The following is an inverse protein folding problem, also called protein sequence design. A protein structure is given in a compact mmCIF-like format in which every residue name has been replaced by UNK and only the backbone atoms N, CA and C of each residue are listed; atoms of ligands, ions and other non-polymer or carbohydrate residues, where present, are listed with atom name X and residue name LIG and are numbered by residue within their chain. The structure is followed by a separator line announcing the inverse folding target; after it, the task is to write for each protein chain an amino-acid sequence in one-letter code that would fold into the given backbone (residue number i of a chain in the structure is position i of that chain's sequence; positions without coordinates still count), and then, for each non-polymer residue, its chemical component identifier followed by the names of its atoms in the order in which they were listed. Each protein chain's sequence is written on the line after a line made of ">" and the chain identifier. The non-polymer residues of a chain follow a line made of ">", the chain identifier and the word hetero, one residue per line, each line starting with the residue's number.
data_IF_873913661870
#
_entry.id   IF_873913661870
#
_cell.length_a   1.000
_cell.length_b   1.000
_cell.length_c   1.000
_cell.angle_alpha   90.00
_cell.angle_beta   90.00
_cell.angle_gamma   90.00
#
_symmetry.space_group_name_H-M   'P 1'
#
loop_
_entity.id
_entity.type
_entity.pdbx_description
1 polymer ?
#
# COMPACT_ATOMS: atom_id res chain seq x y z
N UNK A 1 63.45 -12.66 23.07
CA UNK A 1 62.78 -11.36 22.26
C UNK A 1 61.11 -11.49 22.32
N UNK A 2 60.94 -10.35 22.81
CA UNK A 2 59.91 -9.97 23.29
C UNK A 2 58.69 -9.23 21.64
N UNK A 3 57.93 -9.59 21.89
CA UNK A 3 57.11 -9.27 20.66
C UNK A 3 56.15 -8.02 21.15
N UNK A 4 56.35 -7.12 21.32
CA UNK A 4 55.98 -5.62 21.80
C UNK A 4 54.23 -6.07 20.63
N UNK A 5 53.33 -6.28 21.17
CA UNK A 5 52.20 -5.74 20.58
C UNK A 5 52.13 -4.37 20.14
N UNK A 6 52.07 -4.11 18.65
CA UNK A 6 51.94 -2.84 18.59
C UNK A 6 50.66 -1.97 18.60
N UNK A 7 49.67 -2.39 19.34
CA UNK A 7 48.10 -2.09 19.44
C UNK A 7 47.83 -2.06 20.95
N UNK A 8 47.21 -0.62 21.25
CA UNK A 8 47.13 -0.61 22.72
C UNK A 8 45.58 -1.56 22.88
N UNK A 9 45.55 -2.32 24.35
CA UNK A 9 44.42 -2.63 24.55
C UNK A 9 42.98 -1.87 24.11
N UNK A 10 43.03 -0.33 23.91
CA UNK A 10 41.27 0.52 24.12
C UNK A 10 41.56 0.56 22.34
N UNK A 11 42.80 0.40 21.38
CA UNK A 11 42.24 0.89 20.18
C UNK A 11 41.97 -0.81 19.86
N UNK A 12 42.47 -1.93 20.12
CA UNK A 12 42.07 -3.44 19.94
C UNK A 12 40.52 -3.41 19.81
N UNK A 13 40.01 -2.75 21.21
CA UNK A 13 38.69 -2.70 21.19
C UNK A 13 38.03 -2.32 20.43
N UNK A 14 38.36 -0.64 20.12
CA UNK A 14 37.82 0.13 19.08
C UNK A 14 37.45 -0.40 17.60
N UNK A 15 38.69 -1.74 17.47
CA UNK A 15 38.57 -2.21 15.77
C UNK A 15 37.78 -3.55 16.34
N UNK A 16 38.08 -4.42 17.54
CA UNK A 16 36.50 -5.38 17.31
C UNK A 16 35.21 -5.12 17.32
N UNK A 17 34.80 -3.88 18.03
CA UNK A 17 33.66 -3.12 17.90
C UNK A 17 33.35 -3.01 16.45
N UNK A 18 33.69 -2.08 15.80
CA UNK A 18 34.18 -1.55 14.17
C UNK A 18 33.91 -3.02 13.61
N UNK A 19 34.69 -3.66 13.33
CA UNK A 19 34.81 -5.66 12.95
C UNK A 19 33.46 -6.20 12.72
N UNK A 20 32.41 -6.03 14.52
CA UNK A 20 31.88 -6.87 14.99
C UNK A 20 29.62 -5.48 14.21
N UNK A 21 30.48 -4.43 14.09
CA UNK A 21 29.38 -3.63 13.85
C UNK A 21 29.49 -3.90 12.07
N UNK A 22 30.59 -3.94 11.64
CA UNK A 22 30.44 -4.23 10.32
C UNK A 22 29.84 -5.67 9.55
N UNK A 23 30.75 -6.77 10.16
CA UNK A 23 29.72 -8.04 10.37
C UNK A 23 28.33 -7.81 10.07
N UNK A 24 27.33 -7.31 11.44
CA UNK A 24 26.12 -7.24 11.65
C UNK A 24 25.75 -6.66 10.55
N UNK A 25 26.20 -5.43 10.37
CA UNK A 25 25.58 -4.50 8.76
C UNK A 25 25.74 -5.03 7.75
N UNK A 26 26.98 -5.88 7.23
CA UNK A 26 26.56 -6.94 6.42
C UNK A 26 25.98 -7.87 5.82
N UNK A 27 25.66 -8.62 7.35
CA UNK A 27 24.59 -9.68 7.69
C UNK A 27 23.14 -9.44 7.46
N UNK A 28 22.84 -8.22 7.94
CA UNK A 28 21.55 -7.33 7.84
C UNK A 28 21.14 -7.21 6.61
N UNK A 29 22.35 -6.94 5.79
CA UNK A 29 22.16 -6.30 4.30
C UNK A 29 21.69 -7.55 3.39
N UNK A 30 22.96 -8.54 3.80
CA UNK A 30 22.63 -9.82 3.11
C UNK A 30 21.11 -10.40 3.19
N UNK A 31 21.08 -10.54 4.43
CA UNK A 31 19.39 -10.94 4.93
C UNK A 31 18.32 -9.89 4.60
N UNK A 32 18.72 -8.84 4.23
CA UNK A 32 17.65 -7.33 3.38
C UNK A 32 17.23 -7.74 1.96
N UNK A 33 18.43 -8.95 1.59
CA UNK A 33 18.37 -8.94 -0.04
C UNK A 33 17.30 -9.85 -0.81
N UNK A 34 16.27 -10.70 0.13
CA UNK A 34 15.52 -11.80 -0.62
C UNK A 34 14.11 -11.59 -0.11
N UNK A 35 13.58 -10.37 -0.10
CA UNK A 35 12.13 -10.42 0.22
C UNK A 35 11.86 -9.80 -1.80
N UNK A 36 11.95 -11.12 -2.76
CA UNK A 36 10.96 -11.13 -3.54
C UNK A 36 9.73 -10.69 -3.46
N UNK A 37 8.81 -9.72 -2.59
CA UNK A 37 8.03 -9.50 -2.14
C UNK A 37 6.58 -10.02 -3.94
N UNK A 38 6.11 -11.07 -3.44
CA UNK A 38 5.42 -11.56 -4.92
C UNK A 38 3.92 -11.18 -3.98
N UNK A 39 3.99 -9.80 -5.07
CA UNK A 39 3.23 -8.31 -4.86
C UNK A 39 2.04 -8.94 -4.12
N UNK A 40 1.43 -8.02 -3.12
CA UNK A 40 0.21 -8.30 -1.86
C UNK A 40 -0.88 -9.68 -2.67
N UNK A 41 -0.88 -10.55 -2.00
CA UNK A 41 -2.28 -11.99 -2.32
C UNK A 41 -3.54 -10.87 -2.12
N UNK A 42 -4.82 -11.81 -2.76
CA UNK A 42 -5.82 -11.24 -2.53
C UNK A 42 -6.36 -11.50 -0.87
N UNK A 43 -5.94 -12.68 -0.26
CA UNK A 43 -5.99 -12.89 1.11
C UNK A 43 -5.88 -11.27 1.37
N UNK A 44 -4.35 -10.95 1.47
CA UNK A 44 -4.05 -9.86 1.83
C UNK A 44 -4.46 -8.50 1.65
N UNK A 45 -5.13 -8.68 0.50
CA UNK A 45 -5.77 -6.93 0.50
C UNK A 45 -7.10 -7.14 1.11
N UNK A 46 -7.74 -7.80 1.11
CA UNK A 46 -8.68 -8.44 1.80
C UNK A 46 -8.87 -7.89 3.46
N UNK A 47 -7.55 -8.58 3.97
CA UNK A 47 -7.66 -8.45 5.26
C UNK A 47 -7.18 -6.97 5.93
N UNK A 48 -6.10 -6.22 4.76
CA UNK A 48 -5.74 -5.20 5.00
C UNK A 48 -7.26 -3.96 4.60
N UNK A 49 -8.00 -4.47 3.76
CA UNK A 49 -8.94 -3.15 2.83
C UNK A 49 -10.26 -3.63 4.19
N UNK A 50 -10.45 -4.68 5.06
CA UNK A 50 -11.35 -4.48 6.13
C UNK A 50 -10.62 -3.79 7.10
N UNK A 51 -9.39 -4.02 7.51
CA UNK A 51 -8.72 -3.51 8.62
C UNK A 51 -9.06 -1.75 8.59
N UNK A 52 -8.95 -1.46 7.33
CA UNK A 52 -8.33 0.21 6.62
C UNK A 52 -9.90 1.13 6.74
N UNK A 53 -11.34 -0.04 6.58
CA UNK A 53 -12.36 0.59 6.20
C UNK A 53 -12.83 0.61 7.79
N UNK A 54 -12.64 -0.28 8.59
CA UNK A 54 -12.74 -0.24 10.38
C UNK A 54 -12.39 0.93 11.04
N UNK A 55 -11.15 1.22 10.62
CA UNK A 55 -10.62 2.35 11.16
C UNK A 55 -11.15 3.87 10.59
N UNK A 56 -11.09 3.84 9.64
CA UNK A 56 -11.70 4.98 8.65
C UNK A 56 -13.13 5.57 9.18
N UNK A 57 -12.61 6.90 8.62
CA UNK A 57 -14.06 7.96 8.68
C UNK A 57 -13.97 8.74 7.46
N UNK A 58 -15.76 7.69 7.18
CA UNK A 58 -16.41 8.01 5.82
C UNK A 58 -16.69 9.45 5.72
N UNK A 59 -16.55 10.80 6.27
CA UNK A 59 -17.11 11.76 6.42
C UNK A 59 -16.20 12.51 5.76
N UNK A 60 -14.38 12.35 6.49
CA UNK A 60 -13.24 12.49 6.16
C UNK A 60 -13.20 12.36 4.71
N UNK A 61 -13.45 10.99 4.39
CA UNK A 61 -13.30 10.17 3.18
C UNK A 61 -14.33 11.22 2.20
N UNK A 62 -15.07 11.79 2.21
CA UNK A 62 -15.77 12.10 0.99
C UNK A 62 -15.39 13.72 1.04
N UNK A 63 -14.47 14.59 1.87
CA UNK A 63 -13.80 15.47 1.38
C UNK A 63 -12.50 15.12 0.83
N UNK A 64 -11.58 13.97 1.30
CA UNK A 64 -10.45 13.69 0.19
C UNK A 64 -10.66 13.12 -1.18
N UNK A 65 -11.90 12.65 -1.21
CA UNK A 65 -12.35 11.99 -2.98
C UNK A 65 -12.09 13.51 -3.73
N UNK A 66 -12.57 14.81 -3.24
CA UNK A 66 -12.70 15.63 -3.65
C UNK A 66 -10.89 16.42 -3.80
N UNK A 67 -10.61 16.38 -2.68
CA UNK A 67 -8.98 17.14 -2.03
C UNK A 67 -8.01 16.75 -3.02
N UNK A 68 -8.48 14.73 -3.17
CA UNK A 68 -7.23 14.46 -3.81
C UNK A 68 -7.40 13.96 -5.50
N UNK A 69 -8.85 14.86 -5.75
CA UNK A 69 -9.12 15.06 -7.22
C UNK A 69 -9.52 13.48 -8.03
N UNK A 70 -10.39 12.58 -7.17
CA UNK A 70 -10.35 11.27 -7.39
C UNK A 70 -11.77 11.86 -8.60
N UNK A 71 -12.85 12.79 -8.29
CA UNK A 71 -14.01 12.94 -8.57
C UNK A 71 -13.04 13.70 -10.59
N UNK A 72 -12.00 14.24 -10.34
CA UNK A 72 -11.89 14.19 -11.78
C UNK A 72 -12.12 12.95 -13.10
N UNK A 73 -12.24 11.94 -12.77
CA UNK A 73 -12.12 11.00 -13.32
C UNK A 73 -13.08 10.03 -13.11
N UNK A 74 -13.71 9.65 -11.62
CA UNK A 74 -14.63 8.99 -11.51
C UNK A 74 -15.95 10.05 -10.77
N UNK A 75 -16.67 10.08 -12.11
CA UNK A 75 -17.95 10.65 -11.95
C UNK A 75 -19.38 10.07 -12.71
N UNK A 76 -20.46 10.43 -12.35
CA UNK A 76 -21.70 9.91 -12.48
C UNK A 76 -22.28 10.11 -13.82
N UNK A 77 -21.26 10.15 -14.57
CA UNK A 77 -21.61 10.27 -15.81
C UNK A 77 -21.06 9.10 -16.96
N UNK A 78 -21.59 9.01 -17.98
CA UNK A 78 -21.42 8.22 -18.85
C UNK A 78 -19.84 8.50 -20.11
N UNK A 79 -18.96 8.10 -20.09
CA UNK A 79 -18.10 8.21 -20.78
C UNK A 79 -17.34 8.80 -20.36
N UNK A 80 -17.41 9.10 -18.38
CA UNK A 80 -16.17 9.55 -17.82
C UNK A 80 -15.14 8.37 -17.83
N UNK A 81 -13.46 9.04 -17.50
CA UNK A 81 -12.60 8.47 -17.76
C UNK A 81 -12.32 7.09 -16.55
N UNK A 82 -13.17 7.01 -15.70
CA UNK A 82 -12.65 5.72 -14.51
C UNK A 82 -14.95 5.73 -14.55
N UNK A 83 -14.87 4.56 -13.68
CA UNK A 83 -16.24 4.31 -13.35
C UNK A 83 -17.11 5.02 -11.82
N UNK A 84 -17.89 5.26 -12.40
CA UNK A 84 -18.61 5.72 -11.07
C UNK A 84 -18.51 5.27 -9.92
N UNK A 85 -18.68 5.87 -8.77
CA UNK A 85 -18.55 5.29 -7.57
C UNK A 85 -19.82 4.90 -6.86
N UNK A 86 -20.98 5.29 -7.37
CA UNK A 86 -22.22 4.91 -7.14
C UNK A 86 -22.56 3.61 -7.41
N UNK A 87 -23.27 3.22 -6.44
CA UNK A 87 -23.11 1.41 -6.15
C UNK A 87 -21.92 0.22 -6.72
N UNK A 88 -20.74 0.75 -6.16
CA UNK A 88 -19.57 0.12 -6.74
C UNK A 88 -19.27 -0.97 -5.38
N UNK A 89 -19.50 -0.50 -4.13
CA UNK A 89 -20.01 -1.97 -3.03
C UNK A 89 -20.48 -2.89 -3.70
N UNK A 90 -21.41 -3.01 -4.38
CA UNK A 90 -22.73 -4.00 -4.73
C UNK A 90 -21.85 -5.07 -5.78
N UNK A 91 -21.08 -4.26 -6.38
CA UNK A 91 -20.53 -5.39 -7.28
C UNK A 91 -18.82 -5.42 -7.51
N UNK A 92 -17.95 -4.48 -6.64
CA UNK A 92 -16.68 -4.96 -6.30
C UNK A 92 -16.14 -6.21 -6.14
N UNK A 93 -16.78 -6.49 -4.77
CA UNK A 93 -16.42 -8.25 -4.55
C UNK A 93 -16.50 -9.05 -5.30
N UNK A 94 -17.50 -8.87 -6.69
CA UNK A 94 -17.48 -10.17 -8.25
C UNK A 94 -16.50 -9.90 -8.64
N UNK A 95 -16.00 -9.30 -9.17
CA UNK A 95 -15.15 -8.61 -9.98
C UNK A 95 -14.03 -9.30 -10.46
N UNK A 96 -13.32 -9.50 -8.94
CA UNK A 96 -12.18 -10.85 -9.20
C UNK A 96 -12.67 -11.59 -8.12
N UNK A 97 -12.07 -13.01 -8.48
CA UNK A 97 -12.16 -14.52 -7.87
C UNK A 97 -11.44 -14.37 -6.61
N UNK A 98 -11.83 -14.41 -5.26
CA UNK A 98 -11.29 -14.36 -4.50
C UNK A 98 -10.89 -12.86 -3.53
N UNK A 99 -11.72 -11.67 -4.17
CA UNK A 99 -11.52 -10.96 -3.51
C UNK A 99 -12.79 -10.15 -3.18
N UNK A 100 -12.35 -9.31 -1.49
CA UNK A 100 -13.89 -8.77 -1.29
C UNK A 100 -14.20 -7.43 -2.03
N UNK A 101 -14.89 -6.94 -1.32
CA UNK A 101 -15.16 -5.39 -2.14
C UNK A 101 -13.88 -4.40 -1.59
N UNK A 102 -13.82 -5.00 -0.28
CA UNK A 102 -12.65 -3.91 0.76
C UNK A 102 -11.51 -4.46 -0.50
N UNK A 103 -11.16 -5.44 -0.71
CA UNK A 103 -9.78 -6.25 -0.78
C UNK A 103 -9.58 -5.47 -2.52
N UNK A 104 -10.68 -5.74 -3.67
CA UNK A 104 -10.66 -5.54 -4.91
C UNK A 104 -10.33 -3.77 -5.07
N UNK A 105 -11.15 -2.73 -3.89
CA UNK A 105 -11.53 -1.10 -3.71
C UNK A 105 -9.80 -0.82 -3.33
N UNK A 106 -9.17 -1.44 -2.27
CA UNK A 106 -7.36 -1.12 -2.16
C UNK A 106 -6.56 -1.93 -2.80
N UNK A 107 -6.79 -2.63 -3.80
CA UNK A 107 -5.93 -3.13 -4.47
C UNK A 107 -5.87 -2.28 -5.89
N UNK A 108 -7.06 -1.48 -6.19
CA UNK A 108 -7.64 -0.84 -7.20
C UNK A 108 -6.62 0.78 -7.18
N UNK A 109 -6.37 1.31 -5.74
CA UNK A 109 -6.05 2.42 -5.59
C UNK A 109 -4.74 2.22 -5.09
N UNK A 110 -3.79 1.06 -4.65
CA UNK A 110 -2.87 1.28 -4.58
C UNK A 110 -1.84 0.30 -5.80
N UNK A 111 -2.41 -0.53 -6.53
CA UNK A 111 -1.96 -1.02 -7.77
C UNK A 111 -2.43 -1.23 -8.93
N UNK A 112 -3.09 0.49 -9.46
CA UNK A 112 -4.25 0.39 -10.03
C UNK A 112 -3.30 -0.08 -11.58
N UNK A 113 -4.28 -1.14 -12.45
CA UNK A 113 -4.25 -1.67 -13.64
C UNK A 113 -3.45 -3.28 -13.71
N UNK A 114 -3.31 -3.52 -12.25
CA UNK A 114 -3.75 -5.06 -11.94
C UNK A 114 -4.53 -5.36 -12.45
N UNK A 115 -5.75 -5.10 -12.74
CA UNK A 115 -7.19 -5.35 -12.96
C UNK A 115 -7.45 -3.95 -13.71
N UNK A 116 -8.38 -4.05 -14.69
CA UNK A 116 -8.98 -3.17 -15.29
C UNK A 116 -10.53 -3.46 -16.03
N UNK A 117 -11.18 -2.77 -14.96
CA UNK A 117 -12.55 -3.38 -15.15
C UNK A 117 -13.52 -2.58 -16.41
N UNK A 118 -14.16 -3.35 -17.10
CA UNK A 118 -14.96 -3.04 -18.21
C UNK A 118 -14.26 -2.35 -19.41
N UNK A 119 -12.92 -2.87 -19.86
CA UNK A 119 -11.86 -2.28 -20.75
C UNK A 119 -11.86 -0.84 -20.69
N UNK A 120 -11.57 0.09 -18.81
CA UNK A 120 -11.41 1.46 -18.73
C UNK A 120 -9.49 1.23 -19.11
N UNK A 121 -9.56 2.30 -19.49
CA UNK A 121 -7.83 2.63 -19.73
C UNK A 121 -7.30 2.60 -18.56
N UNK A 122 -6.26 2.45 -18.46
CA UNK A 122 -4.96 2.15 -17.18
C UNK A 122 -4.83 3.79 -17.12
N UNK A 123 -5.53 4.52 -16.48
CA UNK A 123 -5.47 6.35 -16.49
C UNK A 123 -5.26 6.31 -14.95
N UNK A 124 -5.47 5.53 -14.35
CA UNK A 124 -5.59 6.05 -12.64
C UNK A 124 -4.31 5.96 -12.31
N UNK A 125 -3.67 6.99 -11.58
CA UNK A 125 -2.69 7.37 -11.08
C UNK A 125 -2.32 6.28 -9.82
N UNK A 126 -1.19 6.30 -9.40
CA UNK A 126 -0.76 5.06 -8.10
C UNK A 126 -0.74 6.04 -7.03
N UNK A 127 -1.92 6.34 -6.56
CA UNK A 127 -1.89 7.27 -4.92
C UNK A 127 -1.41 6.80 -4.32
N UNK A 128 -1.48 5.58 -4.05
CA UNK A 128 -1.03 4.92 -2.94
C UNK A 128 -0.15 5.14 -1.41
N UNK A 129 1.02 5.91 -2.62
CA UNK A 129 2.18 6.38 -2.17
C UNK A 129 1.83 7.50 -2.06
N UNK A 130 0.88 8.62 -2.28
CA UNK A 130 0.93 10.11 -1.67
C UNK A 130 -0.60 9.92 -1.06
N UNK A 131 -1.27 8.62 -0.15
CA UNK A 131 -1.83 8.81 0.92
C UNK A 131 -1.32 8.48 2.24
N UNK A 132 -1.15 8.90 3.22
CA UNK A 132 -1.17 8.29 4.40
C UNK A 132 -1.97 6.99 5.00
N UNK A 133 -1.69 6.25 5.71
CA UNK A 133 -2.76 5.21 6.08
C UNK A 133 -4.11 5.67 6.41
N UNK A 134 -4.24 6.98 7.37
CA UNK A 134 -5.22 7.34 7.62
C UNK A 134 -6.19 8.05 6.51
N UNK A 135 -5.23 8.91 5.44
CA UNK A 135 -6.58 8.86 4.26
C UNK A 135 -6.67 7.63 3.58
N UNK A 136 -5.66 6.83 3.36
CA UNK A 136 -6.59 5.66 2.42
C UNK A 136 -7.47 4.97 3.18
N UNK A 137 -7.56 4.72 4.83
CA UNK A 137 -8.29 4.16 4.83
C UNK A 137 -9.69 5.19 5.51
N UNK A 138 -9.80 6.35 5.76
CA UNK A 138 -11.06 7.57 5.35
C UNK A 138 -11.60 7.31 4.09
N UNK A 139 -10.91 7.30 2.79
CA UNK A 139 -11.41 7.31 1.47
C UNK A 139 -11.81 5.81 1.24
N UNK A 140 -11.09 4.38 1.83
CA UNK A 140 -11.82 3.06 1.96
C UNK A 140 -13.04 3.24 2.10
N UNK A 141 -13.24 3.79 3.75
CA UNK A 141 -14.26 3.77 4.50
C UNK A 141 -15.54 4.78 3.89
N UNK A 142 -15.48 5.86 2.94
CA UNK A 142 -15.95 6.43 1.82
C UNK A 142 -16.69 5.70 1.13
N UNK A 143 -16.01 5.08 0.28
CA UNK A 143 -16.03 4.62 -0.99
C UNK A 143 -17.03 2.89 -0.52
N UNK A 144 -17.02 2.56 0.91
CA UNK A 144 -17.77 1.59 1.62
C UNK A 144 -18.98 1.89 1.51
N UNK A 145 -19.56 2.96 1.83
CA UNK A 145 -20.57 3.91 1.78
C UNK A 145 -21.51 3.83 0.48
N UNK A 146 -20.78 3.68 -0.61
CA UNK A 146 -21.35 3.80 -2.15
C UNK A 146 -22.15 2.68 -2.41
N UNK A 147 -23.48 2.61 -2.26
CA UNK A 147 -24.47 1.73 -2.50
C UNK A 147 -24.83 2.39 -3.84
N UNK A 148 -26.12 1.51 -4.49
CA UNK A 148 -26.79 1.75 -5.48
C UNK A 148 -28.11 2.48 -4.70
N UNK A 149 -28.68 3.23 -5.30
CA UNK A 149 -29.40 3.95 -4.73
C UNK A 149 -31.07 3.19 -4.60
#
# INVERSE_FOLDING_TARGET
>A
MNRKTLISPPVLLVLVMLAAITVVFVIVLLTSSNETDPGMTPDDYNARGAELVAMGNSENGAQLIVSKTCTACHRDEAGSVGPSFTGIVDYAGTLRPGFTAEGYLLESILDPGVYLYNNYSNSMPALGTQLSDQELADIMAYLMTQHAQ
#
